data_IF_839671058852
#
_entry.id   IF_839671058852
#
_cell.length_a   1.000
_cell.length_b   1.000
_cell.length_c   1.000
_cell.angle_alpha   90.00
_cell.angle_beta   90.00
_cell.angle_gamma   90.00
#
_symmetry.space_group_name_H-M   'P 1'
#
loop_
_entity.id
_entity.type
_entity.pdbx_description
1 polymer ?
#
# COMPACT_ATOMS: atom_id res chain seq x y z
N UNK A 1 4.46 -18.38 -14.68
CA UNK A 1 3.37 -19.04 -16.20
C UNK A 1 3.12 -16.40 -15.95
N UNK A 2 3.47 -16.14 -17.15
CA UNK A 2 2.90 -15.12 -17.32
C UNK A 2 1.70 -15.13 -18.06
N UNK A 3 0.71 -14.28 -17.77
CA UNK A 3 -0.79 -14.53 -18.21
C UNK A 3 -1.20 -13.26 -18.20
N UNK A 4 -1.72 -12.57 -19.60
CA UNK A 4 -2.86 -11.46 -19.72
C UNK A 4 -4.39 -11.51 -18.83
N UNK A 5 -4.82 -11.40 -17.91
CA UNK A 5 -5.96 -11.39 -16.95
C UNK A 5 -7.10 -10.11 -17.79
N UNK A 6 -6.76 -9.02 -18.49
CA UNK A 6 -7.58 -8.09 -18.91
C UNK A 6 -6.85 -7.32 -20.27
N UNK A 7 -7.23 -6.87 -21.16
CA UNK A 7 -6.86 -6.62 -22.00
C UNK A 7 -7.99 -5.50 -23.09
N UNK A 8 -7.25 -3.65 -22.85
CA UNK A 8 -8.29 -3.07 -23.78
C UNK A 8 -8.06 -2.78 -25.14
N UNK A 9 -8.16 -2.49 -26.13
CA UNK A 9 -7.83 -1.94 -27.38
C UNK A 9 -7.92 -0.53 -27.24
N UNK A 10 -6.33 -0.27 -27.52
CA UNK A 10 -6.17 1.14 -27.91
C UNK A 10 -6.61 1.75 -29.20
N UNK A 11 -6.57 3.39 -29.72
CA UNK A 11 -6.99 3.46 -31.00
C UNK A 11 -5.22 3.09 -31.57
N UNK A 12 -5.66 2.64 -32.74
CA UNK A 12 -3.81 2.50 -33.47
C UNK A 12 -3.55 0.79 -33.72
N UNK A 13 -4.25 0.21 -33.41
CA UNK A 13 -3.87 -1.06 -32.68
C UNK A 13 -2.88 -1.39 -31.51
N UNK A 14 -2.75 -0.19 -30.75
CA UNK A 14 -2.59 -0.92 -29.71
C UNK A 14 -3.22 -1.08 -28.39
N UNK A 15 -2.79 -1.61 -27.44
CA UNK A 15 -3.36 -2.70 -26.31
C UNK A 15 -3.11 -2.30 -24.94
N UNK A 16 -4.04 -1.81 -24.09
CA UNK A 16 -3.90 -1.38 -22.50
C UNK A 16 -3.84 -2.95 -21.64
N UNK A 17 -3.00 -3.37 -21.23
CA UNK A 17 -3.16 -4.80 -20.62
C UNK A 17 -2.66 -5.52 -19.63
N UNK A 18 -3.30 -6.35 -18.57
CA UNK A 18 -2.91 -6.33 -17.55
C UNK A 18 -2.23 -7.66 -17.05
N UNK A 19 -1.33 -8.09 -16.66
CA UNK A 19 -0.42 -9.31 -16.42
C UNK A 19 -0.53 -9.71 -15.16
N UNK A 20 -0.62 -11.30 -14.95
CA UNK A 20 0.37 -11.83 -13.73
C UNK A 20 1.17 -12.68 -13.98
N UNK A 21 1.75 -12.83 -12.86
CA UNK A 21 3.22 -13.83 -12.96
C UNK A 21 2.61 -15.04 -12.19
N UNK A 22 1.74 -16.40 -12.58
CA UNK A 22 1.49 -17.60 -12.05
C UNK A 22 3.03 -18.52 -11.54
N UNK A 23 3.26 -18.39 -10.20
CA UNK A 23 3.88 -19.41 -9.39
C UNK A 23 3.62 -20.78 -9.07
N UNK A 24 3.62 -21.67 -9.42
CA UNK A 24 2.71 -23.12 -8.64
C UNK A 24 3.94 -24.19 -8.40
N UNK A 25 3.74 -25.18 -7.72
CA UNK A 25 4.44 -26.03 -7.30
C UNK A 25 4.79 -27.08 -8.93
N UNK A 26 5.71 -28.24 -9.02
CA UNK A 26 5.65 -28.41 -10.54
C UNK A 26 4.58 -29.70 -10.76
N UNK A 27 3.86 -30.20 -9.33
CA UNK A 27 2.26 -30.50 -9.21
C UNK A 27 1.40 -30.00 -8.88
N UNK A 28 0.24 -30.32 -8.93
CA UNK A 28 -0.73 -29.30 -8.66
C UNK A 28 -1.69 -30.46 -8.27
N UNK A 29 -2.53 -30.81 -6.88
CA UNK A 29 -3.65 -31.72 -6.05
C UNK A 29 -4.72 -30.95 -6.58
N UNK A 30 -4.95 -29.93 -6.82
CA UNK A 30 -6.00 -28.57 -6.60
C UNK A 30 -6.86 -28.75 -5.77
N UNK A 31 -5.89 -28.61 -4.77
CA UNK A 31 -6.38 -28.27 -3.45
C UNK A 31 -5.14 -27.27 -2.43
N UNK A 32 -4.87 -26.63 -3.25
CA UNK A 32 -3.26 -26.01 -3.73
C UNK A 32 -4.20 -24.57 -2.43
N UNK A 33 -3.58 -23.70 -1.58
CA UNK A 33 -3.89 -22.23 -1.17
C UNK A 33 -3.24 -21.71 -2.17
N UNK A 34 -4.33 -20.22 -2.47
CA UNK A 34 -3.43 -19.45 -3.72
C UNK A 34 -3.89 -18.18 -2.62
N UNK A 35 -2.26 -16.95 -3.13
CA UNK A 35 -1.89 -16.03 -2.54
C UNK A 35 -2.01 -15.01 -3.73
N UNK A 36 -2.85 -14.12 -3.61
CA UNK A 36 -2.39 -13.10 -4.72
C UNK A 36 -2.02 -11.90 -4.08
N UNK A 37 -0.94 -11.29 -4.88
CA UNK A 37 0.28 -10.12 -4.57
C UNK A 37 0.11 -9.00 -5.35
N UNK A 38 -0.51 -8.04 -5.20
CA UNK A 38 -1.02 -6.68 -6.18
C UNK A 38 -0.73 -5.64 -5.92
N UNK A 39 -0.29 -4.95 -6.86
CA UNK A 39 0.66 -3.88 -6.55
C UNK A 39 0.31 -2.52 -7.73
N UNK A 40 0.84 -1.42 -7.97
CA UNK A 40 0.52 -0.77 -9.26
C UNK A 40 -0.76 -0.50 -9.52
N UNK A 41 -1.47 -0.10 -8.77
CA UNK A 41 -2.52 0.13 -9.18
C UNK A 41 -2.78 1.88 -9.38
N UNK A 42 -1.83 2.30 -8.35
CA UNK A 42 -1.32 4.19 -8.71
C UNK A 42 0.19 3.78 -9.64
N UNK A 43 0.43 4.37 -10.74
CA UNK A 43 1.48 3.99 -11.43
C UNK A 43 2.42 5.03 -10.88
N UNK A 44 2.36 5.69 -9.91
CA UNK A 44 3.15 6.29 -8.72
C UNK A 44 3.99 5.81 -7.75
N UNK A 45 3.63 4.35 -7.74
CA UNK A 45 3.76 3.37 -6.33
C UNK A 45 4.67 2.82 -6.86
N UNK A 46 6.02 2.65 -6.53
CA UNK A 46 7.03 2.07 -6.95
C UNK A 46 7.85 0.87 -6.24
N UNK A 47 7.39 1.13 -4.78
CA UNK A 47 8.14 0.10 -3.64
C UNK A 47 7.18 -1.48 -4.25
N UNK A 48 6.43 -1.28 -4.83
CA UNK A 48 5.28 -3.01 -5.11
C UNK A 48 6.18 -3.51 -6.45
N UNK A 49 6.61 -3.15 -7.33
CA UNK A 49 7.65 -3.45 -8.45
C UNK A 49 8.96 -4.02 -7.87
N UNK A 50 9.48 -3.54 -6.78
CA UNK A 50 10.79 -4.25 -6.40
C UNK A 50 10.26 -5.39 -5.46
N UNK A 51 9.31 -5.03 -4.70
CA UNK A 51 8.93 -6.36 -4.10
C UNK A 51 8.44 -7.43 -4.28
N UNK A 52 7.42 -7.65 -5.75
CA UNK A 52 6.91 -8.29 -6.91
C UNK A 52 8.41 -9.17 -7.35
N UNK A 53 9.53 -8.48 -7.75
CA UNK A 53 10.52 -8.83 -8.30
C UNK A 53 11.34 -9.58 -7.12
N UNK A 54 11.68 -9.36 -6.07
CA UNK A 54 12.44 -10.29 -5.08
C UNK A 54 11.68 -11.32 -4.55
N UNK A 55 10.11 -11.28 -4.28
CA UNK A 55 9.40 -12.40 -3.92
C UNK A 55 9.59 -13.61 -5.39
N UNK A 56 9.32 -13.21 -6.44
CA UNK A 56 9.09 -13.81 -7.77
C UNK A 56 11.22 -14.51 -8.13
N UNK A 57 11.76 -13.66 -7.71
CA UNK A 57 13.10 -14.51 -7.73
C UNK A 57 13.48 -15.00 -6.28
N UNK A 58 13.20 -14.93 -5.23
CA UNK A 58 13.87 -15.70 -4.03
C UNK A 58 12.40 -17.32 -3.95
N UNK A 59 11.65 -17.22 -4.79
CA UNK A 59 10.57 -18.18 -4.62
C UNK A 59 11.26 -19.12 -6.27
N UNK A 60 12.01 -18.55 -7.08
CA UNK A 60 12.40 -19.61 -8.21
C UNK A 60 13.70 -19.49 -7.83
N UNK A 61 14.19 -19.06 -6.63
CA UNK A 61 15.38 -19.67 -6.70
C UNK A 61 15.46 -20.81 -5.35
N UNK A 62 14.35 -21.36 -4.93
CA UNK A 62 14.17 -22.52 -4.24
C UNK A 62 12.61 -22.93 -4.62
N UNK A 63 12.51 -23.40 -5.15
CA UNK A 63 11.09 -23.89 -6.37
C UNK A 63 10.07 -25.05 -5.34
N UNK A 64 11.20 -25.73 -4.71
CA UNK A 64 10.93 -27.12 -3.78
C UNK A 64 9.69 -26.95 -2.95
N UNK A 65 10.03 -25.30 -2.01
CA UNK A 65 9.50 -25.12 -1.16
C UNK A 65 8.50 -24.14 -1.22
N UNK A 66 7.83 -23.98 -2.31
CA UNK A 66 6.14 -23.74 -3.26
C UNK A 66 5.53 -25.12 -2.94
N UNK A 67 4.29 -24.65 -1.99
CA UNK A 67 3.18 -25.81 -1.74
C UNK A 67 1.84 -25.06 -2.13
N UNK A 68 2.20 -24.00 -2.65
CA UNK A 68 0.45 -22.92 -2.87
C UNK A 68 0.90 -22.30 -4.43
N UNK A 69 -0.25 -21.80 -4.30
CA UNK A 69 0.17 -21.06 -5.85
C UNK A 69 0.00 -19.56 -5.56
N UNK A 70 1.33 -18.47 -5.97
CA UNK A 70 1.22 -17.39 -5.59
C UNK A 70 1.27 -16.78 -7.25
N UNK A 71 0.05 -15.79 -6.98
CA UNK A 71 -0.54 -15.22 -8.15
C UNK A 71 0.30 -13.42 -8.07
N UNK A 72 0.95 -13.38 -8.88
CA UNK A 72 1.46 -11.44 -8.89
C UNK A 72 1.14 -11.12 -9.75
N UNK A 73 0.48 -9.66 -9.34
CA UNK A 73 -0.19 -8.94 -10.23
C UNK A 73 0.92 -7.15 -10.29
N UNK A 74 1.98 -7.39 -10.80
CA UNK A 74 3.33 -6.30 -10.65
C UNK A 74 2.25 -4.87 -10.84
N UNK A 75 1.69 -5.05 -11.85
CA UNK A 75 1.50 -3.70 -12.21
C UNK A 75 0.04 -3.77 -12.47
N UNK A 76 -1.06 -3.01 -11.88
CA UNK A 76 -2.90 -3.07 -12.69
C UNK A 76 -2.72 -1.46 -13.37
N UNK A 77 -1.89 -0.67 -13.55
CA UNK A 77 -2.14 0.53 -13.78
C UNK A 77 -0.59 1.04 -14.93
N UNK A 78 -0.18 0.12 -15.84
CA UNK A 78 0.69 0.01 -16.80
C UNK A 78 1.14 1.59 -17.54
N UNK A 79 0.49 2.01 -17.83
CA UNK A 79 0.03 3.45 -18.60
C UNK A 79 0.19 4.61 -17.55
N UNK A 80 -0.10 4.36 -16.28
CA UNK A 80 0.40 5.48 -15.29
C UNK A 80 1.85 5.23 -14.62
N UNK A 81 1.93 3.79 -14.35
CA UNK A 81 3.28 3.27 -14.69
C UNK A 81 4.93 4.47 -15.33
N UNK A 82 4.10 4.29 -16.75
CA UNK A 82 4.91 4.44 -17.65
C UNK A 82 5.44 6.16 -17.77
N UNK A 83 4.36 7.05 -17.36
CA UNK A 83 4.70 8.19 -17.05
C UNK A 83 4.55 8.82 -15.31
N UNK A 84 4.13 7.84 -14.39
CA UNK A 84 4.69 7.71 -13.20
C UNK A 84 3.91 8.98 -12.62
N UNK A 85 2.03 8.53 -13.15
CA UNK A 85 1.14 9.46 -12.82
C UNK A 85 0.44 8.08 -11.67
N UNK A 86 -0.49 8.87 -10.45
CA UNK A 86 -1.32 7.89 -9.54
C UNK A 86 -2.56 7.39 -10.55
N UNK A 87 -3.37 7.90 -11.24
CA UNK A 87 -4.33 7.76 -11.80
C UNK A 87 -3.98 6.89 -13.19
N UNK A 88 -5.06 6.28 -14.18
CA UNK A 88 -5.24 6.30 -15.37
C UNK A 88 -5.19 7.39 -16.20
N UNK A 89 -3.84 7.64 -17.03
CA UNK A 89 -3.39 9.17 -17.77
C UNK A 89 -4.13 9.61 -18.69
N UNK A 90 -4.99 8.67 -19.36
CA UNK A 90 -6.14 9.24 -20.52
C UNK A 90 -7.44 9.30 -19.97
N UNK A 91 -7.43 9.52 -18.34
CA UNK A 91 -9.18 9.42 -18.13
C UNK A 91 -8.95 10.60 -17.03
N UNK A 92 -7.48 10.63 -16.30
CA UNK A 92 -7.41 11.53 -14.87
C UNK A 92 -7.99 10.41 -13.54
N UNK A 93 -8.20 9.33 -13.99
CA UNK A 93 -9.59 8.18 -13.20
C UNK A 93 -8.32 7.48 -12.06
N UNK A 94 -8.41 7.49 -10.89
CA UNK A 94 -7.46 7.32 -10.06
C UNK A 94 -8.64 5.47 -9.83
N UNK A 95 -7.63 4.54 -10.51
CA UNK A 95 -8.60 3.17 -10.36
C UNK A 95 -9.09 2.41 -9.25
N UNK A 96 -8.24 2.68 -8.03
CA UNK A 96 -8.98 2.29 -6.72
C UNK A 96 -10.37 3.24 -6.24
N UNK A 97 -10.93 3.84 -6.78
CA UNK A 97 -12.38 4.38 -7.37
C UNK A 97 -13.49 3.61 -8.25
N UNK A 98 -12.82 2.99 -9.05
CA UNK A 98 -13.70 1.60 -9.84
C UNK A 98 -13.83 0.54 -9.63
N UNK A 99 -13.51 0.11 -8.20
CA UNK A 99 -13.72 -1.41 -8.04
C UNK A 99 -15.14 -1.48 -7.28
N UNK A 100 -15.87 -2.79 -6.92
CA UNK A 100 -15.51 -3.57 -7.89
C UNK A 100 -15.51 -3.97 -9.33
N UNK A 101 -15.92 -2.96 -10.04
CA UNK A 101 -16.03 -2.90 -11.56
C UNK A 101 -17.11 -3.48 -12.02
N UNK A 102 -17.34 -3.13 -13.75
CA UNK A 102 -18.62 -3.76 -14.65
C UNK A 102 -18.06 -4.45 -15.60
N UNK A 103 -18.40 -5.56 -15.97
CA UNK A 103 -18.14 -5.63 -17.25
C UNK A 103 -18.79 -5.47 -18.27
N UNK A 104 -20.27 -4.30 -18.20
CA UNK A 104 -20.56 -3.77 -19.48
C UNK A 104 -20.09 -2.06 -19.06
N UNK A 105 -19.16 -1.88 -17.91
CA UNK A 105 -19.21 -0.31 -17.38
C UNK A 105 -18.02 0.42 -18.32
N UNK A 106 -18.01 1.30 -17.89
CA UNK A 106 -16.66 2.64 -18.44
C UNK A 106 -15.47 1.49 -18.55
N UNK A 107 -14.71 1.68 -18.87
CA UNK A 107 -13.01 1.57 -19.24
C UNK A 107 -12.19 0.82 -17.96
N UNK A 108 -12.09 2.03 -17.23
CA UNK A 108 -11.75 1.91 -15.56
C UNK A 108 -12.60 0.74 -15.10
N UNK A 109 -14.22 0.86 -15.03
CA UNK A 109 -14.73 -0.50 -14.53
C UNK A 109 -14.77 -1.50 -14.95
N UNK A 110 -14.49 -1.67 -16.49
CA UNK A 110 -14.01 -3.28 -17.38
C UNK A 110 -13.15 -3.65 -16.61
N UNK A 111 -12.05 -2.85 -16.75
CA UNK A 111 -10.47 -3.29 -16.21
C UNK A 111 -10.81 -4.25 -14.82
N UNK A 112 -10.72 -3.22 -13.61
CA UNK A 112 -11.67 -3.35 -12.47
C UNK A 112 -12.31 -4.64 -12.05
N UNK A 113 -13.12 -4.76 -13.00
CA UNK A 113 -14.69 -6.02 -12.89
C UNK A 113 -13.60 -7.72 -13.51
N UNK A 114 -12.54 -7.23 -14.70
CA UNK A 114 -11.36 -8.16 -14.68
C UNK A 114 -10.82 -8.81 -14.08
N UNK A 115 -9.92 -7.67 -13.20
CA UNK A 115 -8.98 -7.70 -12.07
C UNK A 115 -9.55 -8.70 -10.54
N UNK A 116 -11.11 -8.16 -10.34
CA UNK A 116 -11.64 -8.62 -9.70
C UNK A 116 -11.93 -10.17 -10.09
N UNK A 117 -12.29 -10.05 -10.73
CA UNK A 117 -12.43 -11.79 -11.27
C UNK A 117 -11.46 -13.18 -11.51
N UNK A 118 -10.14 -12.81 -11.55
CA UNK A 118 -9.40 -13.33 -11.48
C UNK A 118 -8.68 -13.51 -10.19
N UNK A 119 -8.89 -12.99 -9.11
CA UNK A 119 -8.40 -12.77 -7.83
C UNK A 119 -9.98 -13.49 -7.11
N UNK A 120 -10.67 -13.56 -6.76
CA UNK A 120 -11.48 -13.58 -6.90
C UNK A 120 -11.50 -15.42 -6.59
N UNK A 121 -11.74 -16.28 -5.46
CA UNK A 121 -11.43 -17.36 -5.11
C UNK A 121 -9.76 -17.65 -4.36
N UNK A 122 -9.32 -16.56 -4.71
CA UNK A 122 -7.97 -16.51 -3.53
C UNK A 122 -7.91 -17.04 -1.95
N UNK A 123 -7.32 -17.58 -1.62
CA UNK A 123 -7.65 -18.07 -0.48
C UNK A 123 -6.76 -16.10 0.50
N UNK A 124 -5.83 -15.72 0.23
CA UNK A 124 -5.81 -13.94 0.47
C UNK A 124 -4.95 -13.49 -0.25
N UNK A 125 -5.35 -12.09 -0.51
CA UNK A 125 -4.81 -11.03 -1.50
C UNK A 125 -3.90 -10.08 -0.34
N UNK A 126 -2.96 -9.46 -0.72
CA UNK A 126 -2.07 -8.39 -0.37
C UNK A 126 -2.34 -7.51 -1.97
N UNK A 127 -2.74 -6.17 -1.15
CA UNK A 127 -2.87 -4.85 -1.75
C UNK A 127 -1.80 -4.41 -1.39
N UNK A 128 -0.54 -4.04 -2.29
CA UNK A 128 0.29 -3.32 -1.73
C UNK A 128 0.34 -1.74 -2.69
N UNK A 129 0.44 -1.00 -1.32
CA UNK A 129 0.89 0.63 -1.86
C UNK A 129 2.08 1.30 -1.76
N UNK A 130 2.49 2.11 -2.18
CA UNK A 130 3.29 3.36 -1.93
C UNK A 130 2.42 4.27 -1.49
N UNK A 131 3.16 5.21 0.07
CA UNK A 131 2.32 6.76 0.01
C UNK A 131 2.03 7.47 -1.52
N UNK A 132 1.11 8.73 -1.73
CA UNK A 132 1.61 9.37 -2.47
C UNK A 132 2.83 10.20 -2.53
N UNK A 133 2.96 10.58 -3.67
CA UNK A 133 4.41 11.54 -4.01
C UNK A 133 4.84 12.70 -2.86
N UNK A 134 3.61 13.10 -1.75
CA UNK A 134 3.54 14.24 -0.89
C UNK A 134 4.23 13.97 0.39
N UNK A 135 3.79 12.63 0.32
CA UNK A 135 3.63 12.39 2.23
C UNK A 135 5.05 11.22 2.37
N UNK A 136 6.03 10.71 3.50
CA UNK A 136 6.27 9.94 3.68
C UNK A 136 5.51 8.73 5.00
N UNK A 137 5.35 7.65 4.19
CA UNK A 137 4.42 6.41 5.50
C UNK A 137 5.37 5.65 6.29
N UNK A 138 5.41 4.99 7.22
CA UNK A 138 6.21 4.29 7.92
C UNK A 138 5.56 2.83 7.52
N UNK A 139 6.34 1.66 7.13
CA UNK A 139 5.09 0.11 7.12
C UNK A 139 4.12 0.00 7.60
N UNK A 140 2.83 0.44 7.39
CA UNK A 140 1.65 0.05 7.72
C UNK A 140 0.83 -0.77 7.32
N UNK A 141 0.18 -1.91 7.67
CA UNK A 141 -1.44 -2.99 7.63
C UNK A 141 -2.57 -1.37 7.88
N UNK A 142 -3.57 -1.31 7.22
CA UNK A 142 -4.87 -0.66 7.14
C UNK A 142 -5.98 -1.45 6.77
N UNK A 143 -6.67 -1.33 7.77
CA UNK A 143 -7.74 -2.25 8.13
C UNK A 143 -9.02 -1.47 8.97
N UNK A 144 -10.03 -2.00 8.31
CA UNK A 144 -11.35 -1.72 8.84
C UNK A 144 -12.33 -2.11 10.45
N UNK A 145 -12.85 -1.26 11.23
CA UNK A 145 -13.06 -2.17 12.25
C UNK A 145 -14.11 -3.19 12.11
N UNK A 146 -14.63 -3.31 10.61
CA UNK A 146 -15.72 -4.29 10.53
C UNK A 146 -14.45 -5.93 10.10
N UNK A 147 -13.65 -5.35 9.43
CA UNK A 147 -12.77 -6.47 9.05
C UNK A 147 -11.44 -7.19 10.05
N UNK A 148 -11.16 -6.36 10.75
CA UNK A 148 -9.71 -5.93 11.76
C UNK A 148 -9.60 -7.61 12.28
N UNK A 149 -10.90 -8.11 12.93
CA UNK A 149 -11.17 -9.77 13.64
C UNK A 149 -10.52 -10.95 12.77
N UNK A 150 -10.66 -10.87 11.81
CA UNK A 150 -10.48 -11.77 10.71
C UNK A 150 -8.93 -11.14 9.88
N UNK A 151 -8.00 -9.80 10.40
CA UNK A 151 -7.42 -9.56 9.32
C UNK A 151 -5.88 -9.36 10.09
N UNK A 152 -6.60 -8.76 11.30
CA UNK A 152 -5.34 -8.36 12.49
C UNK A 152 -4.60 -9.51 13.03
N UNK A 153 -4.85 -10.68 13.12
CA UNK A 153 -3.89 -12.13 13.01
C UNK A 153 -2.60 -12.06 12.06
N UNK A 154 -3.09 -11.42 10.72
CA UNK A 154 -2.51 -11.51 9.61
C UNK A 154 -1.00 -10.54 9.26
N UNK A 155 -1.47 -8.89 9.99
CA UNK A 155 -1.23 -7.73 10.02
C UNK A 155 -0.34 -7.96 11.01
N UNK A 156 -0.14 -8.93 11.89
CA UNK A 156 0.68 -9.15 12.63
C UNK A 156 2.07 -9.57 12.61
N UNK A 157 1.99 -11.02 11.77
CA UNK A 157 3.03 -11.17 10.83
C UNK A 157 3.67 -10.70 9.70
N UNK A 158 2.85 -10.22 8.72
CA UNK A 158 3.55 -8.96 7.64
C UNK A 158 4.62 -8.30 7.84
N UNK A 159 5.22 -8.09 9.21
CA UNK A 159 6.25 -7.37 9.43
C UNK A 159 6.17 -5.36 8.98
N UNK A 160 4.98 -5.25 9.15
CA UNK A 160 4.58 -3.91 9.76
C UNK A 160 5.11 -3.04 10.63
N UNK A 161 5.59 -1.99 11.21
CA UNK A 161 5.45 -1.26 12.00
C UNK A 161 4.23 -0.13 12.72
N UNK A 162 3.34 -0.65 11.93
CA UNK A 162 2.30 0.34 12.36
C UNK A 162 0.72 -0.39 11.94
N UNK A 163 -0.06 -0.72 12.63
CA UNK A 163 -1.71 -1.61 12.36
C UNK A 163 -2.62 0.36 12.29
N UNK A 164 -3.37 0.08 11.74
CA UNK A 164 -4.31 1.61 11.76
C UNK A 164 -5.48 0.88 11.19
N UNK A 165 -6.08 1.19 12.10
CA UNK A 165 -7.88 0.67 12.54
C UNK A 165 -8.57 1.79 12.25
N UNK A 166 -9.48 2.15 11.15
CA UNK A 166 -10.24 3.21 10.96
C UNK A 166 -11.65 2.67 11.05
N UNK A 167 -12.55 4.06 10.95
CA UNK A 167 -14.13 3.60 10.81
C UNK A 167 -14.68 3.15 9.14
N UNK A 168 -15.26 2.45 8.59
CA UNK A 168 -15.43 2.06 7.58
C UNK A 168 -16.37 2.86 6.58
N UNK A 169 -16.85 4.20 7.39
CA UNK A 169 -17.72 5.64 6.97
C UNK A 169 -16.74 6.26 6.23
N UNK A 170 -15.73 6.03 5.02
CA UNK A 170 -15.06 6.39 4.27
C UNK A 170 -15.50 6.46 2.90
N UNK A 171 -14.88 6.90 1.92
CA UNK A 171 -14.67 7.22 0.23
C UNK A 171 -14.14 5.11 -0.13
N UNK A 172 -13.84 4.64 0.72
CA UNK A 172 -12.92 3.40 0.93
C UNK A 172 -13.87 1.93 -0.02
N UNK A 173 -15.51 2.26 -0.18
CA UNK A 173 -16.25 1.25 -0.81
C UNK A 173 -16.06 0.78 -1.81
N UNK A 174 -14.93 1.88 -2.91
CA UNK A 174 -14.79 1.38 -4.04
C UNK A 174 -12.91 1.01 -4.50
N UNK A 175 -12.90 0.55 -3.30
CA UNK A 175 -10.88 0.28 -3.60
C UNK A 175 -11.19 -1.26 -3.22
N UNK A 176 -10.19 -2.20 -3.83
CA UNK A 176 -9.30 -2.70 -4.57
C UNK A 176 -10.06 -4.30 -3.06
N UNK A 177 -8.93 -3.47 -1.97
CA UNK A 177 -9.21 -4.02 -0.27
C UNK A 177 -10.32 -4.03 -0.14
N UNK A 178 -11.58 -3.14 -0.12
CA UNK A 178 -12.77 -3.43 0.48
C UNK A 178 -13.91 -4.15 -0.15
N UNK A 179 -13.73 -4.22 -1.88
CA UNK A 179 -14.49 -5.11 -2.31
C UNK A 179 -13.98 -6.22 -2.64
N UNK A 180 -12.61 -6.86 -2.16
CA UNK A 180 -12.50 -8.61 -2.11
C UNK A 180 -13.07 -8.92 -0.74
N UNK A 181 -12.82 -7.94 -0.09
CA UNK A 181 -13.19 -8.31 1.96
C UNK A 181 -14.58 -8.42 1.52
N UNK A 182 -15.64 -7.62 0.86
CA UNK A 182 -16.64 -7.91 1.00
C UNK A 182 -17.49 -9.34 0.10
N UNK A 183 -16.59 -9.82 -1.02
CA UNK A 183 -16.53 -11.01 -1.78
C UNK A 183 -15.90 -11.95 -0.87
N UNK A 184 -15.68 -12.22 0.20
CA UNK A 184 -14.81 -13.31 1.04
C UNK A 184 -13.60 -13.93 0.67
N UNK A 185 -12.70 -12.94 -0.21
CA UNK A 185 -11.29 -13.00 -0.15
C UNK A 185 -10.81 -11.91 0.91
N UNK A 186 -9.74 -12.39 1.96
CA UNK A 186 -9.27 -11.49 2.96
C UNK A 186 -8.22 -10.84 2.35
N UNK A 187 -8.14 -9.66 2.45
CA UNK A 187 -7.53 -8.86 1.83
C UNK A 187 -6.82 -7.88 2.97
N UNK A 188 -5.49 -7.55 2.54
CA UNK A 188 -4.76 -7.14 3.61
C UNK A 188 -4.24 -5.63 3.06
N UNK A 189 -4.53 -4.97 3.03
CA UNK A 189 -3.57 -3.00 2.31
C UNK A 189 -2.56 -3.05 3.10
N UNK A 190 -1.61 -2.81 2.92
CA UNK A 190 -0.56 -2.16 2.89
C UNK A 190 -0.29 -1.01 2.43
N UNK A 191 0.19 0.02 3.20
CA UNK A 191 0.91 1.34 2.94
C UNK A 191 2.23 1.57 3.12
N UNK A 192 3.44 2.46 2.44
CA UNK A 192 4.86 2.43 2.97
C UNK A 192 4.90 3.51 2.31
N UNK A 193 6.22 3.62 2.33
CA UNK A 193 7.45 4.41 1.84
C UNK A 193 7.01 5.90 0.95
N UNK A 194 7.07 6.18 -0.21
CA UNK A 194 6.54 7.71 -0.87
C UNK A 194 6.08 7.02 -2.01
N UNK A 195 5.87 7.83 -2.81
CA UNK A 195 5.38 7.81 -5.05
C UNK A 195 6.77 7.97 -5.17
N UNK A 196 6.69 8.09 -6.43
CA UNK A 196 8.07 8.04 -7.64
C UNK A 196 9.35 7.53 -7.06
N UNK A 197 9.49 6.42 -5.80
CA UNK A 197 10.70 5.98 -5.33
C UNK A 197 10.30 4.27 -5.08
N UNK A 198 11.60 4.07 -4.69
CA UNK A 198 11.81 2.76 -4.13
C UNK A 198 12.46 3.14 -2.07
N UNK A 199 11.76 2.34 -1.51
CA UNK A 199 11.93 2.31 0.00
C UNK A 199 13.00 0.70 -0.28
N UNK A 200 13.35 1.00 0.03
CA UNK A 200 14.52 -0.46 -0.14
C UNK A 200 14.24 -1.46 1.12
N UNK A 201 14.43 -0.69 2.17
CA UNK A 201 14.74 -0.93 3.51
C UNK A 201 13.69 -1.63 3.85
N UNK A 202 12.18 -0.73 3.28
CA UNK A 202 10.92 -0.60 4.17
C UNK A 202 10.66 -2.27 3.21
N UNK A 203 10.58 -2.22 1.64
CA UNK A 203 10.63 -3.20 0.92
C UNK A 203 11.17 -4.70 1.17
N UNK A 204 12.49 -4.83 1.76
CA UNK A 204 13.14 -5.82 2.46
C UNK A 204 12.39 -6.33 3.59
N UNK A 205 11.67 -5.40 4.24
CA UNK A 205 10.56 -5.63 5.73
C UNK A 205 9.86 -6.20 5.56
N UNK A 206 8.76 -6.32 4.32
CA UNK A 206 7.54 -6.33 4.01
C UNK A 206 8.08 -7.53 3.15
N UNK A 207 9.30 -7.77 2.57
CA UNK A 207 9.29 -9.08 1.81
C UNK A 207 9.41 -10.21 2.65
N UNK A 208 10.10 -10.08 3.89
CA UNK A 208 10.70 -10.97 5.49
C UNK A 208 8.84 -11.45 5.47
N UNK A 209 8.09 -10.35 6.02
CA UNK A 209 6.75 -10.42 6.33
C UNK A 209 5.81 -11.31 4.88
N UNK A 210 6.09 -11.36 3.93
CA UNK A 210 5.30 -11.42 2.65
C UNK A 210 5.24 -13.38 3.14
N UNK A 211 6.89 -13.75 3.24
CA UNK A 211 7.26 -15.31 3.89
C UNK A 211 6.83 -15.79 4.57
N UNK A 212 6.90 -14.74 6.21
CA UNK A 212 6.29 -15.52 6.96
C UNK A 212 4.37 -15.56 6.84
N UNK A 213 3.91 -14.59 6.33
CA UNK A 213 2.37 -15.11 5.77
C UNK A 213 2.05 -16.19 4.93
N UNK A 214 3.14 -16.89 3.59
CA UNK A 214 3.18 -17.45 2.85
C UNK A 214 3.61 -19.11 4.02
N UNK A 215 4.24 -18.77 4.65
CA UNK A 215 4.43 -20.20 5.78
C UNK A 215 3.10 -20.42 6.49
N UNK A 216 2.53 -19.00 6.90
CA UNK A 216 1.10 -19.20 8.01
C UNK A 216 0.25 -19.89 6.89
N UNK A 217 0.21 -19.42 5.37
CA UNK A 217 -1.17 -20.03 5.03
C UNK A 217 -0.72 -21.23 4.68
N UNK A 218 0.45 -21.90 4.37
CA UNK A 218 0.84 -23.20 4.39
C UNK A 218 1.21 -23.34 2.55
N UNK A 219 1.58 -21.79 2.39
CA UNK A 219 2.11 -21.52 0.93
C UNK A 219 3.49 -22.17 0.24
N UNK A 220 4.45 -21.70 1.59
CA UNK A 220 5.61 -21.71 1.37
C UNK A 220 6.50 -22.66 2.53
N UNK A 221 7.68 -23.58 2.59
CA UNK A 221 7.73 -24.22 3.39
C UNK A 221 9.12 -23.99 4.25
N UNK A 222 8.94 -23.72 5.54
CA UNK A 222 9.94 -22.81 6.09
C UNK A 222 9.88 -22.75 7.32
N UNK A 223 10.65 -21.87 8.53
CA UNK A 223 10.46 -21.83 9.73
C UNK A 223 10.08 -19.92 9.42
N UNK A 224 8.78 -19.60 10.40
CA UNK A 224 8.46 -18.21 9.97
C UNK A 224 9.87 -17.07 10.93
N UNK A 225 10.05 -16.61 10.58
CA UNK A 225 11.26 -15.27 11.42
C UNK A 225 10.58 -14.44 12.11
N UNK A 226 11.05 -14.00 13.27
CA UNK A 226 10.80 -12.73 14.36
C UNK A 226 10.48 -11.73 13.92
N UNK A 227 9.57 -11.56 13.81
CA UNK A 227 8.87 -9.69 12.89
C UNK A 227 8.92 -8.64 14.09
N UNK A 228 8.85 -7.48 13.76
CA UNK A 228 8.69 -6.61 14.72
C UNK A 228 6.78 -6.77 15.12
N UNK A 229 6.69 -6.37 16.23
CA UNK A 229 5.43 -6.15 17.16
C UNK A 229 4.52 -4.65 16.36
N UNK A 230 3.60 -4.58 15.62
CA UNK A 230 3.20 -3.35 14.61
C UNK A 230 3.01 -3.26 15.92
N UNK A 231 2.53 -1.31 16.28
CA UNK A 231 2.06 -0.55 16.93
C UNK A 231 0.17 -0.42 16.16
N UNK A 232 -0.92 -1.17 17.45
CA UNK A 232 -1.91 -1.02 17.03
C UNK A 232 -2.59 0.26 16.91
N UNK A 233 -3.37 0.90 16.08
CA UNK A 233 -3.77 2.49 16.41
C UNK A 233 -5.37 2.47 15.32
N UNK A 234 -6.03 3.01 16.59
CA UNK A 234 -7.48 3.60 16.28
C UNK A 234 -7.48 4.91 16.00
N UNK A 235 -8.26 5.88 15.39
CA UNK A 235 -8.58 6.76 14.52
C UNK A 235 -8.81 7.94 15.50
N UNK A 236 -9.13 7.55 16.80
CA UNK A 236 -8.89 8.46 17.92
C UNK A 236 -8.12 8.62 18.58
N UNK A 237 -6.52 8.18 17.79
CA UNK A 237 -5.47 8.65 18.92
C UNK A 237 -3.90 9.02 17.41
N UNK A 238 -4.52 9.61 16.78
CA UNK A 238 -3.82 10.23 15.78
C UNK A 238 -3.85 11.86 15.16
N UNK A 239 -2.98 12.80 15.70
CA UNK A 239 -2.20 13.88 15.98
C UNK A 239 -2.13 13.53 14.50
N UNK A 240 -3.38 14.73 13.67
CA UNK A 240 -2.81 15.81 12.45
C UNK A 240 -2.62 16.99 12.08
N UNK A 241 -1.24 16.96 11.87
CA UNK A 241 -0.37 18.13 11.98
C UNK A 241 -0.91 19.24 10.42
N UNK A 242 -0.96 19.78 10.60
CA UNK A 242 -1.23 20.87 9.13
C UNK A 242 -0.92 21.81 9.20
N UNK A 243 -0.43 22.43 7.71
CA UNK A 243 0.34 24.06 7.46
C UNK A 243 -0.81 24.58 7.64
N UNK A 244 -0.85 25.64 8.82
CA UNK A 244 -1.65 26.97 8.60
C UNK A 244 -1.69 27.60 7.37
N UNK A 245 -0.80 27.75 6.57
CA UNK A 245 -0.01 28.90 5.97
C UNK A 245 0.39 28.11 4.71
N UNK A 246 0.56 28.74 3.46
CA UNK A 246 1.52 28.40 2.17
C UNK A 246 2.99 29.54 2.53
N UNK A 247 3.75 28.07 1.56
CA UNK A 247 5.16 28.18 2.04
C UNK A 247 5.93 26.83 1.23
N UNK A 248 6.98 26.90 1.68
CA UNK A 248 8.15 25.72 1.52
C UNK A 248 8.30 24.82 3.01
N UNK A 249 8.00 23.77 3.25
CA UNK A 249 8.22 23.05 4.37
C UNK A 249 9.66 22.42 3.83
N UNK A 250 10.37 22.87 5.53
CA UNK A 250 11.91 22.04 5.24
C UNK A 250 11.59 21.30 6.78
N UNK A 251 11.71 20.37 6.71
CA UNK A 251 11.98 19.19 7.56
C UNK A 251 12.75 19.35 8.89
N UNK A 252 12.56 19.06 10.11
CA UNK A 252 13.95 19.34 11.29
C UNK A 252 14.25 17.87 11.72
N UNK A 253 12.87 16.75 11.57
CA UNK A 253 12.31 15.44 12.12
C UNK A 253 13.13 14.97 10.41
N UNK A 254 14.37 13.84 10.99
CA UNK A 254 14.77 13.08 9.63
C UNK A 254 14.09 11.59 9.27
N UNK A 255 14.32 11.03 10.29
CA UNK A 255 13.30 9.57 10.27
C UNK A 255 12.15 9.65 10.96
N UNK A 256 11.00 8.84 10.68
CA UNK A 256 9.92 8.37 11.25
C UNK A 256 10.45 7.88 11.88
N UNK A 257 8.99 7.55 13.35
CA UNK A 257 9.53 7.04 14.70
C UNK A 257 9.01 7.75 16.27
N UNK A 258 10.11 7.11 17.09
CA UNK A 258 9.50 8.08 18.62
C UNK A 258 9.79 9.27 18.25
N UNK A 259 8.62 10.40 18.90
CA UNK A 259 9.02 11.86 19.46
C UNK A 259 8.28 12.00 20.75
N UNK A 260 9.27 13.23 21.03
CA UNK A 260 8.41 14.36 22.44
C UNK A 260 7.29 15.41 22.16
N UNK A 261 6.62 15.26 23.05
CA UNK A 261 5.56 16.78 23.12
C UNK A 261 6.65 17.93 22.84
N UNK A 262 6.12 18.70 22.02
CA UNK A 262 7.38 20.07 22.12
C UNK A 262 8.65 19.91 20.99
N UNK A 263 8.52 18.48 20.27
CA UNK A 263 9.93 17.90 19.16
C UNK A 263 9.31 19.09 18.03
N UNK A 264 10.63 19.81 17.63
CA UNK A 264 10.07 20.47 16.40
C UNK A 264 10.78 19.44 14.86
N UNK A 265 9.28 19.50 14.23
CA UNK A 265 8.94 18.44 12.91
C UNK A 265 9.75 19.27 12.13
N UNK A 266 9.40 20.77 11.53
CA UNK A 266 9.68 21.70 10.38
C UNK A 266 9.10 23.07 10.88
N UNK A 267 9.74 23.61 9.72
CA UNK A 267 9.82 24.99 9.15
C UNK A 267 9.42 25.24 8.50
N UNK A 268 7.67 25.57 7.83
CA UNK A 268 7.72 26.70 6.78
C UNK A 268 8.01 28.21 6.66
N UNK A 269 8.90 27.92 5.06
CA UNK A 269 9.27 29.31 5.09
C UNK A 269 9.11 29.98 3.88
N UNK A 270 9.45 31.32 3.95
CA UNK A 270 8.75 31.95 2.90
C UNK A 270 9.97 32.57 2.23
N UNK A 271 10.46 32.12 1.00
CA UNK A 271 11.55 32.43 0.27
C UNK A 271 11.94 33.78 -0.04
N UNK A 272 11.16 34.46 -0.60
CA UNK A 272 10.77 36.10 -0.93
C UNK A 272 11.46 37.02 0.34
N UNK A 273 10.90 36.48 1.52
CA UNK A 273 11.13 37.50 2.84
C UNK A 273 12.31 36.96 3.61
N UNK A 274 13.34 35.79 3.32
CA UNK A 274 13.40 35.41 4.02
C UNK A 274 12.99 34.57 5.67
N UNK A 275 11.84 34.59 6.09
CA UNK A 275 11.26 34.20 7.14
C UNK A 275 10.63 32.66 7.42
N UNK A 276 10.76 32.78 8.66
CA UNK A 276 10.22 31.57 8.75
C UNK A 276 8.66 31.94 9.31
N UNK A 277 7.75 31.27 8.48
CA UNK A 277 6.01 31.89 8.37
C UNK A 277 5.45 30.96 9.55
N UNK A 278 6.02 29.82 9.83
CA UNK A 278 5.16 28.56 10.97
C UNK A 278 6.26 27.55 11.23
N UNK A 279 6.57 27.31 12.53
CA UNK A 279 7.13 26.30 13.15
C UNK A 279 6.21 25.27 13.93
N UNK A 280 6.41 24.28 13.27
CA UNK A 280 5.49 23.06 13.48
C UNK A 280 6.09 21.64 14.45
N UNK A 281 5.39 21.67 15.79
CA UNK A 281 6.22 20.89 16.85
C UNK A 281 4.99 19.79 17.22
N UNK A 282 5.81 19.03 17.62
CA UNK A 282 4.32 17.69 18.13
C UNK A 282 3.82 18.45 19.63
N UNK A 283 2.37 18.53 19.09
CA UNK A 283 1.34 18.67 20.35
C UNK A 283 1.30 17.54 21.49
N UNK A 284 2.25 16.16 21.02
CA UNK A 284 1.96 15.01 22.14
C UNK A 284 3.64 13.93 22.22
N UNK A 285 3.68 13.32 23.03
CA UNK A 285 4.43 12.28 23.41
C UNK A 285 4.35 10.90 22.11
N UNK A 286 4.82 10.74 21.40
CA UNK A 286 4.23 9.51 20.48
C UNK A 286 5.44 9.19 19.80
N UNK A 287 4.52 8.43 18.54
CA UNK A 287 5.33 8.36 16.88
C UNK A 287 4.80 9.39 15.96
N UNK A 288 5.69 9.79 15.18
CA UNK A 288 5.64 10.58 13.72
C UNK A 288 5.65 8.95 13.12
N UNK A 289 4.51 8.42 12.25
CA UNK A 289 4.54 7.40 11.56
C UNK A 289 4.13 8.03 10.09
N UNK A 290 4.08 9.75 9.70
CA UNK A 290 3.81 10.08 8.29
C UNK A 290 4.15 11.33 8.54
N UNK A 291 5.30 12.07 7.65
CA UNK A 291 5.84 13.08 7.43
C UNK A 291 6.14 13.64 5.65
N UNK A 292 5.48 14.62 5.52
CA UNK A 292 5.49 15.36 4.60
C UNK A 292 6.56 15.04 3.85
N UNK A 293 7.23 14.77 2.42
CA UNK A 293 8.38 15.02 2.29
C UNK A 293 8.25 15.60 0.63
N UNK A 294 7.14 15.76 0.18
CA UNK A 294 7.02 17.21 -1.22
C UNK A 294 6.92 18.31 -0.25
N UNK A 295 7.92 19.11 -0.63
CA UNK A 295 8.33 20.63 0.12
C UNK A 295 7.16 21.50 -0.01
N UNK A 296 6.89 22.09 -1.18
CA UNK A 296 4.98 22.76 -1.76
C UNK A 296 4.14 22.72 -0.62
N UNK A 297 3.96 23.46 0.29
CA UNK A 297 2.48 23.42 0.96
C UNK A 297 1.53 24.44 0.91
N UNK A 298 0.30 24.01 1.34
CA UNK A 298 -0.82 25.09 0.98
C UNK A 298 -1.27 25.04 2.44
N UNK A 299 -1.67 26.22 3.20
CA UNK A 299 -3.10 26.42 4.06
C UNK A 299 -4.03 25.02 4.18
N UNK A 300 -4.05 24.10 5.39
CA UNK A 300 -4.22 22.71 5.26
C UNK A 300 -3.69 21.61 4.81
N UNK A 301 -2.32 21.73 4.49
CA UNK A 301 -1.74 20.76 3.76
C UNK A 301 -1.16 19.88 5.10
N UNK A 302 -1.39 18.47 4.65
CA UNK A 302 -0.69 17.62 5.25
C UNK A 302 0.82 17.87 5.81
N UNK A 303 1.54 18.02 6.60
CA UNK A 303 2.64 17.75 7.43
C UNK A 303 3.27 16.62 7.95
N UNK A 304 2.23 16.40 9.14
CA UNK A 304 2.52 14.76 9.71
C UNK A 304 1.40 14.12 10.09
N UNK A 305 1.30 13.04 10.47
CA UNK A 305 0.83 12.62 11.62
C UNK A 305 1.52 11.81 12.89
N UNK A 306 1.07 11.84 13.71
CA UNK A 306 1.66 11.95 15.19
C UNK A 306 0.88 10.25 15.85
N UNK A 307 1.01 9.54 16.56
CA UNK A 307 0.55 8.43 17.49
C UNK A 307 0.72 8.64 18.19
N UNK A 308 -0.35 8.91 19.51
CA UNK A 308 0.12 9.14 21.18
C UNK A 308 -0.54 10.28 21.69
N UNK A 309 -2.05 10.35 21.12
CA UNK A 309 -2.68 11.20 21.47
C UNK A 309 -3.68 10.19 22.64
N UNK A 310 -3.94 10.84 23.83
CA UNK A 310 -5.34 10.07 24.80
C UNK A 310 -6.20 10.50 24.49
N UNK A 311 -7.03 9.34 24.33
CA UNK A 311 -8.71 9.66 23.87
C UNK A 311 -8.97 10.08 25.40
N UNK A 312 -9.48 11.23 25.34
CA UNK A 312 -10.66 11.58 26.54
C UNK A 312 -11.41 10.90 26.40
#
# INVERSE_FOLDING_TARGET
>A
MIEEIVSIELPVHEKWTVHKNRLAPGSLSGKEKRLSIVTGIHGDELDGQYICYEVIRRINSYPEKLKGIVDIYPDLNPLGLDIGSRGIPMFELDMNRSFPGENNGAVAEYVAAGIIDNIIGSDFCLDIHSSNIFIKEMPQARLTEENQNRLLPFAKIINTDFVWIYSSKTVLDATLAYSLNNMDVPTLAIEMGVGNRINKEYCDQLIEGIFNLMIELGIWEGEQISVRQPIISTEGQVEFLRSGTGGVFVPAVKNLGAIGMGTHIGDVIEPITGRIVQRIESPVDGIIFTLREHPVVYQGSLVARVYGGKKE
#
